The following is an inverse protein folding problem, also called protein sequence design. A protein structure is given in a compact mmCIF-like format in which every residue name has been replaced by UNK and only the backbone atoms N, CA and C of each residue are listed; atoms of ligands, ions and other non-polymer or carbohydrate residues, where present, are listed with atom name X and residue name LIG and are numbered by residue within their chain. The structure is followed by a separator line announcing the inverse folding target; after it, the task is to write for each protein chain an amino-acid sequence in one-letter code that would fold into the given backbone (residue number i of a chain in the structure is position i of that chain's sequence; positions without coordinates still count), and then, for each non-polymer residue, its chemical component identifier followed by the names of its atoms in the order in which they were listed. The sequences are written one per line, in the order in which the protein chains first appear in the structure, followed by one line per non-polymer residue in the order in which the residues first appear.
data_IF_588625761550
#
_entry.id   IF_588625761550
#
_cell.length_a   1.000
_cell.length_b   1.000
_cell.length_c   1.000
_cell.angle_alpha   90.00
_cell.angle_beta   90.00
_cell.angle_gamma   90.00
#
_symmetry.space_group_name_H-M   'P 1'
#
loop_
_entity.id
_entity.type
_entity.pdbx_description
1 polymer ?
#
# COMPACT_ATOMS: atom_id res chain seq x y z
N UNK A 1 -3.97 24.10 23.70
CA UNK A 1 -4.33 22.87 23.32
C UNK A 1 -3.18 22.42 22.36
N UNK A 2 -2.61 20.75 23.18
CA UNK A 2 -2.14 20.02 22.18
C UNK A 2 -2.65 19.80 20.73
N UNK A 3 -1.80 20.61 20.01
CA UNK A 3 -2.46 20.43 18.48
C UNK A 3 -2.61 18.69 17.82
N UNK A 4 -3.46 18.37 17.21
CA UNK A 4 -3.59 17.32 16.93
C UNK A 4 -2.32 16.31 16.15
N UNK A 5 -1.64 17.05 15.61
CA UNK A 5 -0.52 16.66 14.53
C UNK A 5 0.78 16.59 15.32
N UNK A 6 0.71 16.65 16.94
CA UNK A 6 1.72 16.97 17.91
C UNK A 6 2.10 15.32 18.02
N UNK A 7 0.79 14.26 18.24
CA UNK A 7 1.56 13.17 18.37
C UNK A 7 1.78 12.20 16.93
N UNK A 8 2.37 11.56 17.20
CA UNK A 8 2.73 10.58 16.40
C UNK A 8 2.20 9.42 15.99
N UNK A 9 1.20 8.51 16.99
CA UNK A 9 0.24 8.04 17.27
C UNK A 9 -1.13 8.73 16.90
N UNK A 10 -1.40 9.80 17.13
CA UNK A 10 -2.83 10.34 16.25
C UNK A 10 -2.34 10.01 14.86
N UNK A 11 -1.28 10.71 14.49
CA UNK A 11 -1.06 11.08 13.03
C UNK A 11 -1.10 9.61 12.16
N UNK A 12 -0.16 9.02 13.06
CA UNK A 12 -0.49 7.59 11.98
C UNK A 12 -1.86 6.63 12.52
N UNK A 13 -2.67 6.48 13.46
CA UNK A 13 -3.85 6.34 13.40
C UNK A 13 -4.83 6.82 12.66
N UNK A 14 -4.90 8.05 12.31
CA UNK A 14 -5.66 9.24 11.00
C UNK A 14 -5.28 8.88 10.00
N UNK A 15 -4.19 8.20 9.87
CA UNK A 15 -3.55 8.18 8.53
C UNK A 15 -3.86 6.41 8.04
N UNK A 16 -4.12 5.37 9.08
CA UNK A 16 -4.55 4.25 8.84
C UNK A 16 -6.19 4.66 8.68
N UNK A 17 -6.82 5.01 9.15
CA UNK A 17 -8.28 4.90 9.45
C UNK A 17 -8.45 5.77 7.40
N UNK A 18 -7.98 6.98 7.38
CA UNK A 18 -7.81 7.16 5.99
C UNK A 18 -7.77 6.06 4.84
N UNK A 19 -6.60 5.16 5.03
CA UNK A 19 -6.57 4.27 3.95
C UNK A 19 -7.38 3.53 3.93
N UNK A 20 -7.78 3.66 5.25
CA UNK A 20 -8.96 2.03 5.18
C UNK A 20 -10.18 2.28 4.46
N UNK A 21 -10.67 3.67 4.85
CA UNK A 21 -11.78 4.23 4.04
C UNK A 21 -11.88 4.71 2.64
N UNK A 22 -10.54 5.07 1.86
CA UNK A 22 -10.29 5.13 1.27
C UNK A 22 -10.00 3.74 0.24
N UNK A 23 -9.79 2.59 0.67
CA UNK A 23 -9.70 1.18 0.17
C UNK A 23 -11.12 0.84 -0.01
N UNK A 24 -12.19 0.89 0.75
CA UNK A 24 -13.47 0.90 0.59
C UNK A 24 -14.28 1.68 -0.51
N UNK A 25 -14.03 3.17 -0.47
CA UNK A 25 -14.23 3.98 -1.39
C UNK A 25 -13.53 3.66 -2.74
N UNK A 26 -12.54 3.10 -2.75
CA UNK A 26 -11.91 2.90 -4.02
C UNK A 26 -12.68 1.15 -4.65
N UNK A 27 -12.74 0.25 -3.59
CA UNK A 27 -13.80 -0.78 -4.04
C UNK A 27 -14.99 -0.41 -4.48
N UNK A 28 -15.63 0.41 -3.49
CA UNK A 28 -17.07 1.18 -4.58
C UNK A 28 -17.14 2.28 -5.81
N UNK A 29 -15.97 2.61 -5.87
CA UNK A 29 -15.40 3.40 -6.77
C UNK A 29 -15.54 2.56 -8.47
N UNK A 30 -14.47 1.55 -8.29
CA UNK A 30 -14.30 0.56 -8.91
C UNK A 30 -15.01 -0.07 -9.86
N UNK A 31 -16.54 -0.60 -9.17
CA UNK A 31 -17.72 -1.02 -9.22
C UNK A 31 -18.49 -0.02 -10.06
N UNK A 32 -18.77 1.53 -9.54
CA UNK A 32 -19.54 2.02 -10.09
C UNK A 32 -19.56 3.20 -10.83
N UNK A 33 -18.00 3.49 -11.26
CA UNK A 33 -17.46 4.17 -12.12
C UNK A 33 -16.91 3.42 -13.48
N UNK A 34 -17.28 4.18 -14.50
CA UNK A 34 -16.20 3.87 -15.81
C UNK A 34 -14.41 4.57 -15.56
N UNK A 35 -14.38 5.17 -14.44
CA UNK A 35 -12.93 5.91 -14.43
C UNK A 35 -13.06 5.46 -12.80
N UNK A 36 -11.75 4.32 -13.23
CA UNK A 36 -11.39 3.36 -12.11
C UNK A 36 -10.10 4.27 -11.03
N UNK A 37 -10.65 3.48 -10.21
CA UNK A 37 -9.89 4.73 -8.58
C UNK A 37 -8.42 3.78 -8.39
N UNK A 38 -8.92 2.51 -8.78
CA UNK A 38 -7.42 1.45 -8.62
C UNK A 38 -6.71 1.68 -9.83
N UNK A 39 -5.82 1.94 -9.93
CA UNK A 39 -4.14 1.98 -11.13
C UNK A 39 -4.34 1.13 -11.91
N UNK A 40 -3.98 0.74 -12.97
CA UNK A 40 -4.22 0.26 -13.72
C UNK A 40 -2.74 -1.21 -13.97
N UNK A 41 -1.61 -0.33 -12.90
CA UNK A 41 -0.50 -1.14 -12.63
C UNK A 41 -0.80 -2.30 -11.37
N UNK A 42 -1.96 -1.77 -10.42
CA UNK A 42 -2.28 -3.39 -9.79
C UNK A 42 -3.03 -4.25 -10.81
N UNK A 43 -3.33 -3.92 -11.91
CA UNK A 43 -3.78 -5.42 -12.45
C UNK A 43 -2.69 -5.78 -13.15
N UNK A 44 -1.57 -5.04 -13.64
CA UNK A 44 -0.80 -5.56 -14.23
C UNK A 44 0.76 -6.50 -13.24
N UNK A 45 0.63 -5.87 -12.03
CA UNK A 45 1.10 -6.91 -10.82
C UNK A 45 0.04 -7.90 -10.30
N UNK A 46 -1.41 -7.99 -10.63
CA UNK A 46 -2.20 -9.35 -10.73
C UNK A 46 -1.61 -10.45 -11.35
N UNK A 47 -1.60 -10.26 -12.56
CA UNK A 47 -1.39 -10.48 -13.91
C UNK A 47 0.13 -11.07 -13.40
N UNK A 48 1.15 -10.60 -13.36
CA UNK A 48 2.52 -11.31 -13.16
C UNK A 48 2.40 -12.31 -12.06
N UNK A 49 1.47 -11.84 -10.69
CA UNK A 49 1.59 -12.57 -9.79
C UNK A 49 1.18 -14.37 -10.19
N UNK A 50 -0.05 -14.14 -10.82
CA UNK A 50 -0.55 -15.35 -11.53
C UNK A 50 0.28 -16.28 -12.36
N UNK A 51 0.95 -15.41 -13.29
CA UNK A 51 1.99 -16.73 -13.57
C UNK A 51 3.21 -16.70 -12.72
N UNK A 52 3.76 -16.37 -11.65
CA UNK A 52 4.58 -16.31 -10.79
C UNK A 52 3.70 -17.81 -9.95
N UNK A 53 2.72 -17.66 -9.69
CA UNK A 53 1.88 -19.31 -9.06
C UNK A 53 1.61 -20.27 -9.49
N UNK A 54 1.34 -20.27 -11.40
CA UNK A 54 2.23 -21.00 -12.13
C UNK A 54 3.19 -22.01 -12.01
N UNK A 55 4.52 -20.95 -11.49
CA UNK A 55 5.86 -20.99 -11.95
C UNK A 55 6.23 -20.74 -13.15
N UNK A 56 5.47 -19.80 -13.93
CA UNK A 56 6.42 -19.32 -14.79
C UNK A 56 6.95 -17.98 -14.26
N UNK A 57 7.70 -17.00 -15.08
CA UNK A 57 7.90 -15.71 -15.05
C UNK A 57 7.15 -14.65 -15.11
N UNK A 58 6.99 -14.04 -13.87
CA UNK A 58 6.04 -12.34 -13.99
C UNK A 58 6.37 -12.21 -15.48
N UNK A 59 7.82 -11.65 -15.66
CA UNK A 59 7.75 -11.15 -17.26
C UNK A 59 7.23 -11.31 -18.60
N UNK A 60 6.13 -12.75 -18.17
CA UNK A 60 5.68 -12.93 -19.03
C UNK A 60 4.50 -12.30 -19.64
N UNK A 61 4.26 -11.16 -18.70
CA UNK A 61 2.70 -10.16 -18.37
C UNK A 61 3.61 -9.24 -19.17
N UNK A 62 3.19 -8.63 -20.23
CA UNK A 62 3.30 -7.59 -21.17
C UNK A 62 3.59 -6.54 -20.20
N UNK A 63 4.33 -5.40 -20.21
CA UNK A 63 4.60 -4.21 -19.55
C UNK A 63 4.92 -4.18 -17.82
N UNK A 64 4.60 -5.62 -17.54
CA UNK A 64 5.54 -5.89 -15.66
C UNK A 64 7.16 -5.37 -16.54
N UNK A 65 7.53 -4.49 -15.29
CA UNK A 65 8.75 -4.00 -15.36
C UNK A 65 9.10 -3.71 -14.20
N UNK A 66 8.75 -4.46 -13.29
CA UNK A 66 8.76 -4.55 -11.62
C UNK A 66 9.82 -5.60 -11.36
N UNK A 67 9.91 -5.65 -9.95
CA UNK A 67 11.20 -6.91 -9.73
C UNK A 67 10.22 -7.97 -9.48
N UNK A 68 10.54 -9.13 -9.71
CA UNK A 68 10.14 -10.42 -9.81
C UNK A 68 9.43 -10.81 -7.91
N UNK A 69 10.16 -10.35 -7.08
CA UNK A 69 10.00 -10.04 -6.13
C UNK A 69 8.46 -9.03 -5.11
N UNK A 70 8.37 -8.30 -6.23
CA UNK A 70 6.54 -8.08 -6.19
C UNK A 70 5.64 -8.53 -6.33
N UNK A 71 5.66 -9.13 -7.65
CA UNK A 71 4.97 -10.47 -8.31
C UNK A 71 4.44 -11.62 -7.06
N UNK A 72 6.06 -11.87 -6.67
CA UNK A 72 5.77 -13.26 -5.37
C UNK A 72 4.90 -12.41 -4.11
N UNK A 73 5.39 -11.26 -3.49
CA UNK A 73 5.04 -11.14 -2.64
C UNK A 73 3.10 -10.88 -2.50
N UNK A 74 2.80 -10.88 -4.08
CA UNK A 74 1.18 -10.84 -4.00
C UNK A 74 0.83 -11.95 -4.76
N UNK A 75 1.25 -12.95 -4.70
CA UNK A 75 0.76 -14.57 -5.08
C UNK A 75 -0.71 -14.88 -4.55
N UNK A 76 -0.73 -14.13 -2.81
CA UNK A 76 -2.27 -13.86 -2.26
C UNK A 76 -3.05 -13.67 -3.14
N UNK A 77 -3.14 -12.76 -4.12
CA UNK A 77 -4.23 -12.18 -4.70
C UNK A 77 -4.69 -12.86 -5.74
N UNK A 78 -4.22 -13.75 -6.00
CA UNK A 78 -4.56 -15.26 -6.99
C UNK A 78 -5.08 -16.38 -6.12
N UNK A 79 -5.55 -16.38 -5.10
CA UNK A 79 -5.94 -17.18 -4.37
C UNK A 79 -7.30 -17.00 -4.11
N UNK A 80 -8.41 -18.29 -4.14
CA UNK A 80 -9.93 -18.80 -4.00
C UNK A 80 -10.31 -18.96 -2.39
N UNK A 81 -11.46 -17.93 -2.28
CA UNK A 81 -12.16 -17.15 -3.40
C UNK A 81 -11.74 -15.54 -4.12
N UNK A 82 -11.70 -15.54 -5.20
CA UNK A 82 -10.99 -14.45 -5.32
C UNK A 82 -11.23 -12.85 -4.92
N UNK A 83 -12.35 -12.87 -4.97
CA UNK A 83 -13.77 -11.50 -4.35
C UNK A 83 -12.93 -11.20 -3.17
N UNK A 84 -12.01 -11.96 -2.11
CA UNK A 84 -11.52 -11.91 -1.02
C UNK A 84 -9.78 -11.62 -1.10
N UNK A 85 -9.80 -12.51 -1.89
CA UNK A 85 -7.92 -11.76 -2.25
C UNK A 85 -7.75 -11.00 -2.70
N UNK A 86 -8.27 -10.78 -3.97
CA UNK A 86 -8.10 -9.66 -5.09
C UNK A 86 -7.76 -8.37 -4.38
N UNK A 87 -8.02 -7.77 -3.05
CA UNK A 87 -7.43 -7.09 -2.55
C UNK A 87 -6.74 -6.76 -1.71
N UNK A 88 -5.64 -7.86 -1.36
CA UNK A 88 -4.79 -8.30 -0.72
C UNK A 88 -3.64 -7.51 -0.62
N UNK A 89 -3.13 -6.69 -2.10
CA UNK A 89 -1.90 -6.29 -2.81
C UNK A 89 -2.41 -4.73 -2.56
N UNK A 90 -4.06 -4.71 -2.36
CA UNK A 90 -3.83 -3.03 -1.98
C UNK A 90 -3.96 -2.86 -0.35
N UNK A 91 -4.21 -3.90 0.21
CA UNK A 91 -3.96 -3.88 2.00
C UNK A 91 -2.71 -3.69 1.75
N UNK A 92 -2.11 -4.67 1.57
CA UNK A 92 -0.56 -4.84 1.37
C UNK A 92 0.47 -3.46 1.33
N UNK A 93 0.06 -2.83 0.18
CA UNK A 93 0.32 -1.51 0.00
C UNK A 93 -0.17 -0.20 0.84
N UNK A 94 -1.05 -0.66 1.54
CA UNK A 94 -1.45 0.58 2.60
C UNK A 94 -1.10 0.50 3.65
N UNK A 95 -0.14 -0.85 4.11
CA UNK A 95 0.44 -1.04 4.89
C UNK A 95 1.73 -0.45 4.93
N UNK A 96 2.26 -0.84 4.00
CA UNK A 96 4.17 -0.96 3.24
C UNK A 96 3.91 0.98 3.37
N UNK A 97 3.17 1.85 2.84
CA UNK A 97 2.67 3.04 2.59
C UNK A 97 3.33 3.69 4.44
N UNK A 98 2.27 2.79 5.23
CA UNK A 98 2.62 3.10 6.83
C UNK A 98 3.77 3.33 7.43
N UNK A 99 4.07 1.83 7.18
CA UNK A 99 5.76 1.02 7.33
C UNK A 99 6.70 2.12 6.71
N UNK A 100 6.34 2.87 5.60
CA UNK A 100 7.35 3.64 5.23
C UNK A 100 7.41 5.48 5.58
N UNK A 101 6.07 5.74 6.29
CA UNK A 101 5.91 7.00 6.91
C UNK A 101 6.63 6.90 8.25
N UNK A 102 6.68 5.73 9.17
CA UNK A 102 7.53 5.45 9.88
C UNK A 102 8.83 5.45 10.18
N UNK A 103 9.36 4.67 9.23
CA UNK A 103 10.57 4.80 8.90
C UNK A 103 11.23 6.39 9.00
N UNK A 104 10.52 7.22 7.41
CA UNK A 104 10.53 8.20 7.45
C UNK A 104 11.23 9.18 8.90
N UNK A 105 10.08 9.04 9.35
CA UNK A 105 10.02 9.76 10.90
C UNK A 105 11.33 9.16 11.66
N UNK A 106 11.97 7.68 11.92
CA UNK A 106 12.80 7.20 12.33
C UNK A 106 14.09 8.03 11.63
N UNK A 107 14.20 7.77 9.97
CA UNK A 107 15.39 9.38 9.60
C UNK A 107 15.17 10.21 9.89
N UNK A 108 14.13 10.69 10.03
CA UNK A 108 14.03 12.75 10.53
C UNK A 108 14.27 12.51 12.16
N UNK A 109 14.09 11.57 12.88
CA UNK A 109 14.82 11.93 14.72
C UNK A 109 16.22 11.42 14.68
N UNK A 110 16.48 10.67 13.70
CA UNK A 110 17.80 10.30 14.24
C UNK A 110 19.43 11.06 13.14
N UNK A 111 18.77 11.87 12.07
CA UNK A 111 19.55 12.64 11.67
C UNK A 111 19.26 14.15 11.85
N UNK A 112 18.29 14.87 12.56
CA UNK A 112 17.99 15.92 12.52
C UNK A 112 17.44 16.13 14.30
N UNK A 113 18.30 15.82 15.08
CA UNK A 113 17.75 15.76 16.76
C UNK A 113 17.32 17.15 17.06
N UNK A 114 17.86 18.21 16.31
CA UNK A 114 17.50 19.22 17.05
C UNK A 114 15.94 19.89 16.66
N UNK A 115 15.67 19.40 15.40
CA UNK A 115 14.23 19.68 15.12
C UNK A 115 13.46 18.74 15.83
N UNK A 116 13.80 17.41 16.59
CA UNK A 116 12.61 17.01 16.95
C UNK A 116 12.30 16.92 18.81
N UNK A 117 13.75 17.93 18.95
CA UNK A 117 13.60 18.44 20.54
C UNK A 117 12.86 19.49 20.02
N UNK A 118 12.78 20.83 19.67
CA UNK A 118 11.65 22.20 18.73
C UNK A 118 10.49 21.42 18.87
N UNK A 119 10.13 20.00 18.27
CA UNK A 119 8.99 19.91 18.60
C UNK A 119 8.02 19.21 19.58
N UNK A 120 8.63 19.28 20.85
CA UNK A 120 8.56 18.66 21.89
C UNK A 120 8.18 19.82 23.10
N UNK A 121 8.49 21.02 23.02
CA UNK A 121 8.69 22.04 23.38
C UNK A 121 7.62 22.96 22.87
#
# INVERSE_FOLDING_TARGET
MPSLFSSPAVIFSLAALMRVGLLFYGLYQDNHSAMKYTDIDYMVFTDASYFMAEGKSPYLRDTYRYTPLLAWFLIPTTWEPNWLWFSFGKVLFAIADLVTGWLLLLVLRTEFPEMSEKARL
#
